data_IF_139315117719
#
_entry.id   IF_139315117719
#
_cell.length_a   1.000
_cell.length_b   1.000
_cell.length_c   1.000
_cell.angle_alpha   90.00
_cell.angle_beta   90.00
_cell.angle_gamma   90.00
#
_symmetry.space_group_name_H-M   'P 1'
#
loop_
_entity.id
_entity.type
_entity.pdbx_description
1 polymer ?
#
# COMPACT_ATOMS: atom_id res chain seq x y z
N UNK A 1 30.64 -28.82 3.72
CA UNK A 1 30.62 -27.48 2.89
C UNK A 1 29.50 -27.21 1.51
N UNK A 2 28.74 -28.12 1.02
CA UNK A 2 28.21 -28.21 -0.21
C UNK A 2 26.53 -27.65 0.54
N UNK A 3 26.08 -28.41 1.92
CA UNK A 3 25.24 -28.22 2.91
C UNK A 3 24.86 -26.63 3.02
N UNK A 4 26.29 -25.90 3.41
CA UNK A 4 26.57 -24.23 3.38
C UNK A 4 25.65 -23.65 2.12
N UNK A 5 26.30 -24.03 1.20
CA UNK A 5 25.75 -23.21 -0.03
C UNK A 5 24.62 -23.41 -0.71
N UNK A 6 24.21 -24.88 -0.48
CA UNK A 6 22.18 -25.04 -0.41
C UNK A 6 21.33 -23.98 0.15
N UNK A 7 22.07 -23.49 1.57
CA UNK A 7 21.40 -22.94 2.39
C UNK A 7 21.27 -21.48 1.86
N UNK A 8 22.49 -21.26 1.58
CA UNK A 8 22.56 -19.88 1.31
C UNK A 8 22.10 -19.24 0.09
N UNK A 9 21.98 -20.33 -0.80
CA UNK A 9 21.61 -20.20 -2.31
C UNK A 9 20.07 -20.11 -2.66
N UNK A 10 19.60 -21.01 -1.12
CA UNK A 10 17.88 -21.18 -1.37
C UNK A 10 17.33 -19.79 -0.51
N UNK A 11 17.87 -18.86 0.46
CA UNK A 11 17.73 -18.12 1.15
C UNK A 11 18.02 -16.33 0.17
N UNK A 12 18.97 -16.81 -0.75
CA UNK A 12 19.19 -15.84 -1.81
C UNK A 12 18.30 -15.56 -3.03
N UNK A 13 18.31 -16.79 -3.24
CA UNK A 13 17.44 -16.75 -4.41
C UNK A 13 16.03 -15.88 -4.81
N UNK A 14 15.40 -15.53 -3.92
CA UNK A 14 13.94 -14.73 -4.24
C UNK A 14 14.87 -13.41 -4.29
N UNK A 15 15.97 -13.31 -3.42
CA UNK A 15 16.12 -11.98 -3.76
C UNK A 15 17.17 -11.34 -4.94
N UNK A 16 18.04 -12.18 -5.62
CA UNK A 16 18.56 -12.49 -6.55
C UNK A 16 17.50 -12.24 -7.74
N UNK A 17 16.45 -13.07 -7.48
CA UNK A 17 15.48 -13.06 -8.70
C UNK A 17 14.70 -11.79 -8.86
N UNK A 18 14.47 -11.13 -7.91
CA UNK A 18 14.16 -9.89 -7.77
C UNK A 18 14.60 -8.80 -7.85
N UNK A 19 15.99 -8.75 -7.95
CA UNK A 19 16.82 -7.45 -8.25
C UNK A 19 16.81 -6.96 -9.94
N UNK A 20 17.76 -8.63 -10.17
CA UNK A 20 17.08 -8.84 -12.11
C UNK A 20 15.94 -8.57 -12.42
N UNK A 21 14.85 -8.42 -11.60
CA UNK A 21 13.20 -7.57 -12.23
C UNK A 21 13.47 -6.36 -12.15
N UNK A 22 14.32 -6.08 -11.14
CA UNK A 22 14.18 -4.36 -10.95
C UNK A 22 14.76 -3.94 -11.74
N UNK A 23 16.16 -4.47 -12.34
CA UNK A 23 17.17 -3.87 -13.15
C UNK A 23 16.66 -3.49 -14.54
N UNK A 24 15.18 -4.16 -14.88
CA UNK A 24 14.14 -3.71 -15.98
C UNK A 24 13.89 -2.31 -15.86
N UNK A 25 14.34 -1.48 -17.18
CA UNK A 25 14.16 0.24 -17.28
C UNK A 25 11.96 -0.04 -16.97
N UNK A 26 11.63 -0.58 -17.12
CA UNK A 26 10.12 -0.63 -17.19
C UNK A 26 9.51 -0.82 -15.09
N UNK A 27 11.09 -1.02 -14.29
CA UNK A 27 10.57 -1.02 -13.25
C UNK A 27 10.00 0.08 -12.56
N UNK A 28 9.24 -0.04 -11.71
CA UNK A 28 8.52 1.24 -11.14
C UNK A 28 8.62 0.89 -9.33
N UNK A 29 8.01 2.35 -8.55
CA UNK A 29 8.06 1.75 -7.32
C UNK A 29 7.48 1.05 -6.63
N UNK A 30 5.99 0.67 -7.12
CA UNK A 30 5.42 -0.23 -7.03
C UNK A 30 5.57 -1.66 -7.47
N UNK A 31 6.41 -2.01 -8.05
CA UNK A 31 7.36 -3.27 -8.32
C UNK A 31 8.23 -3.67 -7.22
N UNK A 32 9.27 -2.92 -6.84
CA UNK A 32 10.06 -2.83 -5.79
C UNK A 32 9.25 -3.38 -4.65
N UNK A 33 8.11 -2.33 -3.81
CA UNK A 33 7.04 -3.35 -2.86
C UNK A 33 6.70 -4.30 -3.06
N UNK A 34 5.93 -4.74 -4.61
CA UNK A 34 5.41 -6.14 -4.68
C UNK A 34 6.81 -7.06 -4.84
N UNK A 35 7.62 -7.33 -5.05
CA UNK A 35 9.09 -7.76 -5.24
C UNK A 35 9.61 -8.30 -3.45
N UNK A 36 9.54 -7.16 -3.52
CA UNK A 36 9.90 -6.59 -1.69
C UNK A 36 9.05 -8.04 -0.77
N UNK A 37 7.88 -7.91 -1.17
CA UNK A 37 6.30 -8.99 -0.21
C UNK A 37 6.61 -10.11 -1.04
N UNK A 38 6.66 -10.53 -2.21
CA UNK A 38 7.07 -11.37 -2.68
C UNK A 38 8.54 -12.33 -2.17
N UNK A 39 9.27 -11.51 -1.87
CA UNK A 39 10.53 -12.16 -1.21
C UNK A 39 10.27 -12.52 0.40
N UNK A 40 9.49 -11.67 1.28
CA UNK A 40 9.41 -12.25 2.16
C UNK A 40 8.06 -13.28 2.50
N UNK A 41 6.67 -13.28 1.67
CA UNK A 41 6.43 -14.45 1.43
C UNK A 41 7.16 -15.94 0.83
N UNK A 42 8.26 -15.53 0.28
CA UNK A 42 8.72 -16.77 -0.33
C UNK A 42 10.03 -17.41 0.77
N UNK A 43 10.40 -16.49 1.64
CA UNK A 43 11.29 -16.86 3.06
C UNK A 43 10.21 -17.18 3.87
N UNK A 44 8.94 -16.77 4.08
CA UNK A 44 8.07 -17.46 5.12
C UNK A 44 7.59 -18.89 4.79
N UNK A 45 7.42 -19.04 3.42
CA UNK A 45 7.36 -20.37 2.80
C UNK A 45 8.20 -21.31 2.92
N UNK A 46 9.54 -21.13 3.25
CA UNK A 46 10.88 -21.51 3.71
C UNK A 46 11.10 -22.50 5.22
N UNK A 47 10.21 -21.09 5.50
CA UNK A 47 10.40 -21.40 7.29
C UNK A 47 9.27 -21.85 7.64
N UNK A 48 8.53 -21.77 7.27
CA UNK A 48 6.90 -22.56 7.68
C UNK A 48 6.68 -24.08 6.80
N UNK A 49 7.69 -24.09 6.02
CA UNK A 49 7.81 -25.78 5.14
C UNK A 49 8.48 -26.74 6.40
N UNK A 50 7.97 -28.12 6.95
CA UNK A 50 8.73 -29.03 7.69
C UNK A 50 9.89 -29.35 6.64
N UNK A 51 9.69 -29.58 5.45
CA UNK A 51 10.16 -30.60 4.76
C UNK A 51 11.53 -29.84 4.53
N UNK A 52 11.24 -28.35 4.21
CA UNK A 52 12.08 -27.77 3.69
C UNK A 52 13.21 -27.36 4.87
N UNK A 53 12.87 -26.70 5.88
CA UNK A 53 13.55 -26.75 7.16
C UNK A 53 14.58 -27.68 7.07
N UNK A 54 13.96 -29.33 7.17
CA UNK A 54 14.39 -29.91 7.81
C UNK A 54 15.88 -30.33 6.81
N UNK A 55 15.74 -30.06 5.33
CA UNK A 55 16.18 -30.68 4.23
C UNK A 55 17.75 -29.27 4.19
N UNK A 56 17.45 -28.59 4.63
CA UNK A 56 18.04 -27.12 4.67
C UNK A 56 19.04 -27.11 5.86
N UNK A 57 18.40 -27.86 7.08
CA UNK A 57 19.17 -27.85 8.32
C UNK A 57 19.07 -26.16 9.30
N UNK A 58 17.81 -25.56 8.50
CA UNK A 58 17.54 -24.52 9.10
C UNK A 58 17.24 -24.59 10.68
N UNK A 59 17.84 -24.22 11.84
CA UNK A 59 18.01 -23.60 12.74
C UNK A 59 17.28 -22.51 13.46
N UNK A 60 16.42 -22.68 14.41
CA UNK A 60 15.55 -21.86 14.91
C UNK A 60 16.44 -20.36 15.33
N UNK A 61 17.47 -20.36 15.60
CA UNK A 61 18.31 -18.83 15.51
C UNK A 61 18.79 -18.34 14.03
N UNK A 62 18.97 -19.13 13.52
CA UNK A 62 19.27 -18.54 11.82
C UNK A 62 18.16 -18.27 11.79
N UNK A 63 16.79 -18.68 11.56
CA UNK A 63 15.62 -18.21 11.31
C UNK A 63 15.34 -16.31 12.09
N UNK A 64 15.32 -17.14 13.19
CA UNK A 64 15.10 -15.42 14.10
C UNK A 64 16.32 -14.61 13.51
N UNK A 65 17.74 -14.53 13.15
CA UNK A 65 18.79 -13.47 12.92
C UNK A 65 17.89 -13.39 11.60
N UNK A 66 17.70 -14.22 10.12
CA UNK A 66 17.29 -13.53 8.83
C UNK A 66 15.77 -12.99 9.44
N UNK A 67 14.65 -13.16 10.18
CA UNK A 67 13.63 -12.20 10.48
C UNK A 67 13.49 -10.76 11.17
N UNK A 68 15.09 -11.03 12.03
CA UNK A 68 15.55 -9.48 12.65
C UNK A 68 16.26 -8.58 11.84
N UNK A 69 16.64 -9.06 10.14
CA UNK A 69 17.64 -8.37 9.66
C UNK A 69 16.70 -8.04 8.21
N UNK A 70 15.68 -9.14 7.98
CA UNK A 70 14.86 -8.45 6.94
C UNK A 70 13.37 -7.77 7.53
N UNK A 71 13.60 -7.73 8.35
CA UNK A 71 12.08 -6.94 9.19
C UNK A 71 12.85 -5.35 9.49
N UNK A 72 14.35 -5.58 9.95
CA UNK A 72 15.19 -4.61 9.71
C UNK A 72 15.01 -3.65 8.65
N UNK A 73 15.50 -4.12 7.41
CA UNK A 73 15.06 -3.30 6.19
C UNK A 73 14.12 -3.51 5.97
N UNK A 74 13.04 -4.12 6.62
CA UNK A 74 12.03 -3.70 6.01
C UNK A 74 11.49 -1.94 6.25
N UNK A 75 11.36 -2.02 7.71
CA UNK A 75 11.42 -0.76 8.11
C UNK A 75 12.53 0.34 7.79
N UNK A 76 13.80 0.32 7.45
CA UNK A 76 14.57 1.36 6.72
C UNK A 76 13.68 1.86 5.30
N UNK A 77 13.14 0.73 4.38
CA UNK A 77 12.62 0.96 3.35
C UNK A 77 11.09 1.72 3.30
N UNK A 78 10.02 1.50 4.19
CA UNK A 78 9.24 1.66 4.27
C UNK A 78 8.52 2.29 5.71
N UNK A 79 9.16 2.83 6.59
CA UNK A 79 8.41 3.36 7.55
C UNK A 79 9.74 4.58 7.90
N UNK A 80 9.08 5.60 6.93
CA UNK A 80 9.57 6.76 7.21
C UNK A 80 9.13 7.93 6.10
N UNK A 81 9.08 8.84 6.72
CA UNK A 81 8.48 10.17 5.94
C UNK A 81 8.83 10.61 4.53
N UNK A 82 7.70 10.46 3.46
CA UNK A 82 8.39 10.16 2.17
C UNK A 82 8.43 8.78 1.56
N UNK A 83 8.59 7.55 2.73
CA UNK A 83 8.74 6.04 1.84
C UNK A 83 7.52 5.75 1.34
N UNK A 84 6.34 6.26 1.68
CA UNK A 84 5.02 6.28 0.76
C UNK A 84 4.69 5.88 -0.86
N UNK A 85 5.84 6.38 -1.04
CA UNK A 85 5.49 6.03 -2.29
C UNK A 85 5.77 4.69 -2.83
N UNK A 86 6.26 3.70 -2.21
CA UNK A 86 6.19 2.39 -2.92
C UNK A 86 4.95 1.68 -2.69
N UNK A 87 4.06 2.36 -1.35
CA UNK A 87 2.53 1.63 -0.99
C UNK A 87 1.93 2.38 -1.93
N UNK A 88 2.27 3.67 -1.97
CA UNK A 88 1.36 4.34 -2.68
C UNK A 88 1.19 3.96 -4.69
N UNK A 89 2.18 3.73 -5.15
CA UNK A 89 2.78 3.11 -6.49
C UNK A 89 1.86 2.01 -6.34
N UNK A 90 1.93 0.82 -5.61
CA UNK A 90 1.86 -0.23 -5.99
C UNK A 90 -0.19 -0.20 -5.55
N UNK A 91 -0.41 0.64 -4.50
CA UNK A 91 -2.02 0.92 -4.20
C UNK A 91 -2.50 1.94 -5.35
N UNK A 92 -1.43 2.59 -6.57
CA UNK A 92 -2.65 2.80 -7.59
C UNK A 92 -1.78 1.86 -8.41
N UNK A 93 -1.48 0.98 -8.60
CA UNK A 93 -1.37 -0.46 -9.87
C UNK A 93 -2.72 -1.01 -9.90
N UNK A 94 -3.94 -0.47 -10.33
CA UNK A 94 -5.23 -1.43 -10.65
C UNK A 94 -5.22 -3.00 -10.03
N UNK A 95 -4.12 -3.70 -10.33
CA UNK A 95 -3.76 -5.12 -10.46
C UNK A 95 -3.92 -5.65 -9.52
N UNK A 96 -3.09 -4.69 -8.55
CA UNK A 96 -3.09 -4.74 -6.87
C UNK A 96 -4.04 -4.36 -5.96
N UNK A 97 -4.94 -3.54 -6.45
CA UNK A 97 -5.88 -2.79 -5.29
C UNK A 97 -6.83 -3.78 -4.52
N UNK A 98 -6.77 -4.84 -5.56
CA UNK A 98 -7.92 -6.08 -4.44
C UNK A 98 -7.21 -7.12 -3.81
N UNK A 99 -5.93 -6.75 -3.64
CA UNK A 99 -5.16 -7.61 -2.48
C UNK A 99 -5.44 -7.56 -1.10
N UNK A 100 -5.25 -8.69 -0.72
CA UNK A 100 -5.29 -8.37 1.05
C UNK A 100 -4.35 -7.91 1.34
N UNK A 101 -3.13 -7.26 1.03
CA UNK A 101 -2.21 -6.54 1.66
C UNK A 101 -2.63 -5.10 2.44
N UNK A 102 -3.51 -4.85 1.35
CA UNK A 102 -3.75 -3.47 2.30
C UNK A 102 -4.78 -3.78 2.48
N UNK A 103 -5.39 -4.73 3.30
CA UNK A 103 -6.31 -4.92 4.72
C UNK A 103 -5.76 -4.85 5.33
N UNK A 104 -4.49 -5.75 5.55
CA UNK A 104 -3.75 -5.88 6.62
C UNK A 104 -3.28 -4.59 7.55
N UNK A 105 -3.33 -4.57 8.47
CA UNK A 105 -2.75 -2.77 9.51
C UNK A 105 -0.90 -3.32 9.44
N UNK A 106 -0.34 -4.25 9.30
CA UNK A 106 0.78 -4.43 8.98
C UNK A 106 1.01 -4.97 7.03
N UNK A 107 0.90 -4.59 6.47
CA UNK A 107 1.48 -5.18 5.11
C UNK A 107 3.01 -6.19 5.52
N UNK A 108 3.78 -6.25 6.22
CA UNK A 108 5.03 -6.90 6.30
C UNK A 108 4.60 -8.53 6.42
N UNK A 109 4.59 -9.35 5.93
CA UNK A 109 4.00 -11.32 5.82
C UNK A 109 4.87 -11.52 7.32
N UNK A 110 6.20 -11.02 7.54
CA UNK A 110 6.96 -11.38 8.20
C UNK A 110 6.98 -10.84 9.88
N UNK A 111 5.86 -9.63 10.26
CA UNK A 111 5.63 -9.11 11.51
C UNK A 111 5.13 -10.06 12.30
N UNK A 112 5.24 -10.70 13.40
CA UNK A 112 4.96 -11.29 14.29
C UNK A 112 4.33 -10.14 15.07
N UNK A 113 3.86 -8.86 15.15
CA UNK A 113 3.09 -8.03 15.61
C UNK A 113 1.20 -8.45 15.98
N UNK A 114 1.35 -9.36 17.11
CA UNK A 114 0.15 -9.40 17.49
C UNK A 114 -0.67 -8.29 18.28
N UNK A 115 -1.09 -7.77 17.82
CA UNK A 115 -1.98 -6.91 18.25
C UNK A 115 -3.15 -7.30 19.24
N UNK A 116 -2.92 -7.71 20.80
CA UNK A 116 -3.65 -7.98 21.91
C UNK A 116 -4.85 -7.16 21.59
N UNK A 117 -6.29 -7.41 21.47
CA UNK A 117 -7.11 -6.28 21.52
C UNK A 117 -6.98 -5.43 22.98
N UNK A 118 -6.99 -4.14 22.86
CA UNK A 118 -7.19 -3.52 24.36
C UNK A 118 -8.37 -4.32 25.34
N UNK A 119 -8.17 -4.85 26.48
CA UNK A 119 -8.81 -5.27 27.41
C UNK A 119 -9.92 -4.27 27.42
N UNK A 120 -11.65 -4.69 27.27
CA UNK A 120 -12.52 -3.90 27.41
C UNK A 120 -12.42 -3.68 28.81
N UNK A 121 -12.30 -1.89 28.94
CA UNK A 121 -12.34 -1.89 30.51
C UNK A 121 -13.89 -1.48 30.60
N UNK A 122 -13.93 -1.95 31.68
CA UNK A 122 -15.49 -2.19 32.27
C UNK A 122 -15.82 -1.42 32.47
N UNK A 123 -16.78 -0.13 31.87
CA UNK A 123 -16.77 0.95 32.41
C UNK A 123 -17.79 1.41 33.04
N UNK A 124 -17.31 1.06 34.81
CA UNK A 124 -18.22 1.94 35.42
C UNK A 124 -19.47 2.96 35.25
N UNK A 125 -20.36 2.90 34.94
CA UNK A 125 -21.53 3.52 35.23
C UNK A 125 -21.04 5.12 35.38
N UNK A 126 -20.92 5.62 34.74
CA UNK A 126 -20.78 7.55 35.71
C UNK A 126 -21.49 8.08 34.21
N UNK A 127 -22.84 8.50 34.68
CA UNK A 127 -23.92 9.43 33.64
C UNK A 127 -23.14 10.42 33.57
N UNK A 128 -22.65 11.42 32.92
CA UNK A 128 -22.10 11.84 32.77
C UNK A 128 -22.58 12.92 30.62
N UNK A 129 -23.24 13.66 30.85
CA UNK A 129 -23.82 14.19 29.37
C UNK A 129 -22.41 14.71 28.47
N UNK A 130 -21.29 13.99 27.91
CA UNK A 130 -20.50 14.57 26.79
C UNK A 130 -21.34 15.43 25.93
N UNK A 131 -21.39 16.53 25.48
CA UNK A 131 -21.80 16.96 24.60
C UNK A 131 -21.47 16.69 23.91
N UNK A 132 -22.10 15.67 22.56
CA UNK A 132 -21.91 15.38 21.47
C UNK A 132 -21.72 16.18 20.56
N UNK A 133 -20.70 16.79 20.27
CA UNK A 133 -20.55 18.05 19.30
C UNK A 133 -21.12 17.95 17.74
N UNK A 134 -22.35 17.91 17.48
CA UNK A 134 -23.04 17.66 16.17
C UNK A 134 -22.53 17.51 14.75
N UNK A 135 -21.06 18.27 14.68
CA UNK A 135 -20.47 18.13 13.72
C UNK A 135 -19.12 17.40 13.58
N UNK A 136 -19.20 16.79 14.54
CA UNK A 136 -18.08 15.41 13.97
C UNK A 136 -18.65 14.01 13.79
N UNK A 137 -20.19 13.86 13.64
CA UNK A 137 -21.40 13.12 12.84
C UNK A 137 -21.24 13.73 11.31
N UNK A 138 -20.26 13.47 10.68
CA UNK A 138 -20.05 13.04 9.22
C UNK A 138 -19.66 12.01 9.15
N UNK A 139 -21.30 11.41 8.60
CA UNK A 139 -20.93 10.11 7.86
C UNK A 139 -19.78 10.41 6.48
N UNK A 140 -18.97 10.36 6.50
CA UNK A 140 -18.02 11.28 5.48
C UNK A 140 -18.11 9.78 4.27
N UNK A 141 -18.89 9.87 3.13
CA UNK A 141 -18.73 9.21 2.27
C UNK A 141 -17.85 7.58 1.95
N UNK A 142 -16.79 7.41 2.75
CA UNK A 142 -15.47 7.05 2.70
C UNK A 142 -15.15 6.21 4.14
N UNK A 143 -16.00 6.61 5.05
CA UNK A 143 -16.13 6.02 6.65
C UNK A 143 -16.33 4.49 6.03
N UNK A 144 -16.83 3.42 5.40
CA UNK A 144 -16.55 2.15 5.17
C UNK A 144 -15.24 1.85 4.55
N UNK A 145 -14.38 2.34 3.40
CA UNK A 145 -13.17 2.38 3.41
C UNK A 145 -11.85 2.53 4.20
N UNK A 146 -12.31 3.52 5.05
CA UNK A 146 -11.02 3.56 6.54
C UNK A 146 -11.26 2.61 6.92
N UNK A 147 -12.94 2.13 7.58
CA UNK A 147 -12.44 1.14 8.70
C UNK A 147 -12.37 -0.41 7.64
N UNK A 148 -12.48 -0.38 6.39
CA UNK A 148 -11.94 -2.04 5.54
C UNK A 148 -10.63 -2.08 5.02
N UNK A 149 -9.98 -0.87 4.93
CA UNK A 149 -8.57 -0.90 4.07
C UNK A 149 -7.78 0.22 4.93
N UNK A 150 -6.96 -0.43 6.13
CA UNK A 150 -6.22 0.70 6.70
C UNK A 150 -4.97 1.41 6.38
N UNK A 151 -4.76 0.66 5.03
CA UNK A 151 -3.81 1.94 3.82
C UNK A 151 -4.38 3.17 3.52
N UNK A 152 -5.59 3.04 3.07
CA UNK A 152 -6.35 4.40 2.75
C UNK A 152 -6.26 5.33 3.20
N UNK A 153 -6.06 5.31 4.56
CA UNK A 153 -5.69 6.57 5.11
C UNK A 153 -4.36 7.00 4.77
N UNK A 154 -3.63 6.20 4.89
CA UNK A 154 -2.07 6.49 4.89
C UNK A 154 -1.76 6.79 3.68
N UNK A 155 -2.45 6.33 2.38
CA UNK A 155 -1.85 6.73 1.10
C UNK A 155 -3.13 7.72 0.53
N UNK A 156 -4.05 8.28 1.02
CA UNK A 156 -4.85 8.96 0.61
C UNK A 156 -4.14 10.90 1.50
N UNK A 157 -3.62 10.60 2.51
CA UNK A 157 -3.09 11.64 2.94
C UNK A 157 -1.54 11.97 2.22
N UNK A 158 -0.83 10.73 2.18
CA UNK A 158 0.60 11.28 1.64
C UNK A 158 -0.01 11.74 -0.57
N UNK A 159 -0.76 11.08 -0.88
CA UNK A 159 -1.32 11.32 -2.44
C UNK A 159 -1.85 13.06 -1.99
N UNK A 160 -2.64 12.93 -0.82
CA UNK A 160 -3.34 14.53 -0.72
C UNK A 160 -1.50 15.79 -0.77
N UNK A 161 -0.61 15.40 0.42
CA UNK A 161 0.34 15.72 0.85
C UNK A 161 1.36 16.46 -0.56
N UNK A 162 1.02 15.35 -1.63
CA UNK A 162 1.69 15.75 -3.04
C UNK A 162 0.86 16.20 -3.81
N UNK A 163 -0.43 16.49 -3.94
CA UNK A 163 -1.29 17.48 -4.74
C UNK A 163 -1.12 18.52 -3.99
N UNK A 164 -1.18 18.69 -2.50
CA UNK A 164 -1.03 20.27 -1.89
C UNK A 164 0.52 20.80 -2.68
N UNK A 165 1.44 19.97 -2.33
CA UNK A 165 2.79 20.77 -3.28
C UNK A 165 2.51 20.81 -5.00
N UNK A 166 1.91 20.09 -5.26
CA UNK A 166 1.77 20.43 -6.80
C UNK A 166 0.96 21.85 -7.26
N UNK A 167 -0.44 22.24 -6.66
CA UNK A 167 -0.97 23.01 -6.37
C UNK A 167 -0.39 24.66 -6.11
N UNK A 168 0.17 24.66 -4.98
CA UNK A 168 1.58 25.46 -4.60
C UNK A 168 2.75 25.65 -5.68
N UNK A 169 3.21 24.82 -5.82
CA UNK A 169 4.24 24.81 -7.40
C UNK A 169 4.14 25.34 -8.57
N UNK A 170 2.23 25.32 -8.99
CA UNK A 170 2.08 25.69 -10.55
C UNK A 170 2.48 25.35 -11.59
N UNK A 171 3.39 24.58 -11.53
CA UNK A 171 3.95 23.63 -12.87
C UNK A 171 2.82 22.57 -13.89
N UNK A 172 1.89 22.73 -12.84
CA UNK A 172 0.50 22.28 -13.94
C UNK A 172 -0.30 23.01 -14.10
N UNK A 173 -0.72 24.56 -14.97
CA UNK A 173 -2.02 24.89 -14.68
C UNK A 173 -3.09 24.67 -15.47
N UNK A 174 -2.44 23.99 -16.25
CA UNK A 174 -3.98 23.56 -17.64
C UNK A 174 -4.67 22.44 -16.61
N UNK A 175 -4.10 21.87 -15.62
CA UNK A 175 -4.76 20.32 -14.86
C UNK A 175 -5.72 21.29 -13.63
N UNK A 176 -5.66 22.71 -13.07
CA UNK A 176 -5.82 23.56 -12.19
C UNK A 176 -7.02 24.65 -12.37
N UNK A 177 -6.79 25.04 -13.74
CA UNK A 177 -7.12 26.27 -14.00
C UNK A 177 -8.94 26.32 -13.95
N UNK A 178 -9.23 25.25 -14.30
CA UNK A 178 -10.42 25.34 -14.02
C UNK A 178 -11.78 24.73 -12.89
N UNK A 179 -10.36 25.10 -11.75
CA UNK A 179 -11.00 24.87 -10.28
C UNK A 179 -11.15 26.61 -9.98
N UNK A 180 -12.28 26.74 -9.15
CA UNK A 180 -12.23 28.55 -8.64
C UNK A 180 -11.52 28.29 -7.47
N UNK A 181 -10.67 27.38 -6.75
CA UNK A 181 -9.93 27.50 -5.68
C UNK A 181 -9.21 25.74 -5.32
N UNK A 182 -8.38 26.33 -4.66
CA UNK A 182 -7.70 24.76 -4.38
C UNK A 182 -7.87 24.09 -3.25
N UNK A 183 -9.67 24.07 -2.39
CA UNK A 183 -10.68 23.45 -1.96
C UNK A 183 -11.72 22.14 -3.25
N UNK A 184 -11.58 22.92 -4.69
CA UNK A 184 -12.72 22.57 -5.07
C UNK A 184 -11.52 21.70 -5.26
N UNK A 185 -10.07 21.37 -5.75
CA UNK A 185 -9.24 20.38 -6.39
C UNK A 185 -9.39 19.36 -5.11
N UNK A 186 -8.87 19.31 -3.89
CA UNK A 186 -8.53 18.40 -3.19
C UNK A 186 -10.40 17.82 -3.08
N UNK A 187 -10.86 18.42 -2.94
CA UNK A 187 -12.50 17.47 -2.66
C UNK A 187 -12.76 16.83 -4.05
N UNK A 188 -12.48 17.10 -5.31
CA UNK A 188 -12.39 16.29 -6.40
C UNK A 188 -11.20 15.23 -6.42
N UNK A 189 -10.60 15.69 -5.91
CA UNK A 189 -10.05 14.41 -5.92
C UNK A 189 -9.91 13.26 -4.58
N UNK A 190 -10.75 14.15 -3.23
CA UNK A 190 -10.95 12.70 -2.69
C UNK A 190 -12.12 12.02 -3.35
N UNK A 191 -12.78 12.69 -3.84
CA UNK A 191 -13.92 11.90 -5.00
C UNK A 191 -13.60 10.85 -5.73
N UNK A 192 -12.77 11.06 -6.37
CA UNK A 192 -11.78 10.30 -7.48
C UNK A 192 -11.03 9.31 -6.65
N UNK A 193 -10.33 9.21 -5.94
CA UNK A 193 -9.61 8.73 -4.78
C UNK A 193 -10.48 7.73 -4.37
N UNK A 194 -11.82 8.01 -3.93
CA UNK A 194 -12.85 6.83 -3.56
C UNK A 194 -13.21 6.29 -4.58
N UNK A 195 -13.61 7.05 -5.51
CA UNK A 195 -14.07 5.95 -6.55
C UNK A 195 -13.33 4.94 -7.67
N UNK A 196 -11.73 5.32 -7.51
CA UNK A 196 -10.85 4.62 -7.56
C UNK A 196 -10.63 3.20 -7.03
N UNK A 197 -10.83 3.29 -5.73
CA UNK A 197 -10.87 2.65 -4.41
C UNK A 197 -12.33 1.50 -4.83
N UNK A 198 -13.06 2.45 -5.10
CA UNK A 198 -14.62 1.86 -5.09
C UNK A 198 -14.68 0.68 -6.70
N UNK A 199 -13.67 0.94 -7.25
CA UNK A 199 -13.64 0.51 -8.71
C UNK A 199 -14.98 1.31 -9.45
N UNK A 200 -15.57 2.04 -9.10
CA UNK A 200 -16.57 3.14 -9.70
C UNK A 200 -15.99 3.67 -10.73
N UNK A 201 -16.84 3.74 -11.83
CA UNK A 201 -17.05 4.29 -12.81
C UNK A 201 -16.58 6.10 -12.89
N UNK A 202 -15.66 6.69 -13.43
CA UNK A 202 -15.07 6.33 -14.51
C UNK A 202 -13.61 4.91 -14.40
N UNK A 203 -13.27 4.59 -13.37
CA UNK A 203 -12.12 3.93 -12.69
C UNK A 203 -12.89 2.18 -12.50
N UNK A 204 -13.06 1.66 -13.55
CA UNK A 204 -13.74 0.41 -13.71
C UNK A 204 -12.81 -0.55 -13.94
N UNK A 205 -13.53 -1.66 -13.01
CA UNK A 205 -12.37 -3.02 -12.89
C UNK A 205 -12.40 -3.42 -14.39
N UNK A 206 -10.93 -3.33 -14.62
CA UNK A 206 -9.86 -3.78 -15.81
C UNK A 206 -10.45 -3.71 -17.22
N UNK A 207 -10.16 -2.50 -17.85
CA UNK A 207 -10.62 -2.07 -18.92
C UNK A 207 -9.47 -2.15 -19.64
N UNK A 208 -9.50 -3.83 -20.18
CA UNK A 208 -8.34 -4.48 -21.37
C UNK A 208 -7.24 -3.79 -21.55
N UNK A 209 -6.42 -3.25 -20.45
CA UNK A 209 -4.81 -2.31 -20.26
C UNK A 209 -4.01 -3.46 -19.38
N UNK A 210 -2.89 -3.27 -20.49
CA UNK A 210 -1.43 -4.35 -20.15
C UNK A 210 -1.01 -3.91 -18.95
N UNK A 211 -0.57 -2.62 -18.79
CA UNK A 211 0.07 -1.79 -18.02
C UNK A 211 -0.58 -0.70 -17.16
N UNK A 212 -0.30 -0.09 -15.86
CA UNK A 212 -0.67 0.86 -15.15
C UNK A 212 -0.57 2.04 -15.80
N UNK A 213 0.25 2.27 -16.82
CA UNK A 213 0.31 3.58 -17.62
C UNK A 213 -0.58 3.55 -18.43
N UNK A 214 -1.22 2.67 -19.25
CA UNK A 214 -1.88 2.43 -20.04
C UNK A 214 -3.48 2.97 -19.65
N UNK A 215 -3.42 2.33 -18.37
CA UNK A 215 -4.73 2.29 -17.63
C UNK A 215 -4.86 4.14 -16.96
N UNK A 216 -4.02 4.49 -16.67
CA UNK A 216 -4.14 5.76 -16.45
C UNK A 216 -4.18 6.92 -17.57
N UNK A 217 -3.45 6.43 -18.72
CA UNK A 217 -3.46 7.27 -19.76
C UNK A 217 -4.90 7.40 -20.68
N UNK A 218 -6.04 6.36 -20.53
CA UNK A 218 -6.83 5.78 -21.05
C UNK A 218 -8.17 6.83 -20.28
N UNK A 219 -8.08 6.78 -18.72
CA UNK A 219 -8.75 7.27 -18.00
C UNK A 219 -8.79 8.84 -17.94
N UNK A 220 -7.57 9.20 -18.41
CA UNK A 220 -6.87 11.12 -18.97
C UNK A 220 -7.83 11.34 -19.59
N UNK A 221 -7.71 10.52 -20.95
CA UNK A 221 -8.55 10.72 -22.18
C UNK A 221 -10.03 10.78 -22.43
N UNK A 222 -10.92 9.70 -21.32
CA UNK A 222 -11.97 9.56 -21.53
C UNK A 222 -12.87 10.73 -19.93
N UNK A 223 -11.74 11.27 -19.39
CA UNK A 223 -12.35 12.12 -18.13
C UNK A 223 -12.36 13.86 -19.29
N UNK A 224 -11.93 14.10 -20.47
CA UNK A 224 -11.43 14.79 -21.33
C UNK A 224 -13.22 15.03 -22.10
N UNK A 225 -13.06 13.48 -23.26
CA UNK A 225 -14.43 13.59 -23.62
C UNK A 225 -15.43 14.07 -22.92
N UNK A 226 -15.78 13.30 -21.48
CA UNK A 226 -17.00 13.18 -20.41
C UNK A 226 -17.16 14.55 -20.24
N UNK A 227 -16.55 15.39 -20.12
CA UNK A 227 -16.18 17.04 -20.15
C UNK A 227 -16.73 17.89 -21.22
N UNK A 228 -16.66 17.15 -22.87
CA UNK A 228 -17.34 17.90 -24.03
C UNK A 228 -18.68 17.70 -24.16
N UNK A 229 -19.26 16.96 -23.38
CA UNK A 229 -21.22 16.90 -23.24
C UNK A 229 -21.69 17.70 -21.97
#
# INVERSE_FOLDING_TARGET
>A
MEDGLQLIRALLRPLARSITCLESSASTPGDVCAFWLACLACLNDLFTNPVKCRRLKLTEDLISDIYALVNGRFAELFDGSGQNIYFATLFLDFRYLGSKVFRRKNPNPLSMKVHLPARPRVQAIADAPVPRNPLISHDTPDSDLRNSIPSYERIGNFLGAMLVHEINSGRAPEIFDHYEDARAIITEFRFQFMNYVRQAGPFDRYIHAATPLEYWTKLSRHATISRML
#
